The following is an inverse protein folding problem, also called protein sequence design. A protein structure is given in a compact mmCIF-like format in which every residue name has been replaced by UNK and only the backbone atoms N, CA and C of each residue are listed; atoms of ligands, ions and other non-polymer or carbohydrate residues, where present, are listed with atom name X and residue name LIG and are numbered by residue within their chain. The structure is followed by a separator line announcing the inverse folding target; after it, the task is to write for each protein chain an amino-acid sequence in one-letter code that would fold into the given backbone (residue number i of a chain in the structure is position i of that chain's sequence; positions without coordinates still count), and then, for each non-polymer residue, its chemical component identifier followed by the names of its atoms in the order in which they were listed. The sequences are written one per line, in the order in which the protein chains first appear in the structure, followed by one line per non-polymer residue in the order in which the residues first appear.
data_IF_090884183452
#
_entry.id   IF_090884183452
#
_cell.length_a   1.000
_cell.length_b   1.000
_cell.length_c   1.000
_cell.angle_alpha   90.00
_cell.angle_beta   90.00
_cell.angle_gamma   90.00
#
_symmetry.space_group_name_H-M   'P 1'
#
loop_
_entity.id
_entity.type
_entity.pdbx_description
1 polymer ?
#
# COMPACT_ATOMS: atom_id res chain seq x y z
N UNK A 1 -0.01 -18.85 18.96
CA UNK A 1 -0.69 -17.43 18.13
C UNK A 1 0.38 -16.01 17.77
N UNK A 2 0.45 -15.70 16.52
CA UNK A 2 1.04 -14.18 16.84
C UNK A 2 0.46 -13.27 17.54
N UNK A 3 1.36 -12.27 18.36
CA UNK A 3 0.81 -11.32 19.20
C UNK A 3 1.24 -10.26 18.66
N UNK A 4 0.50 -9.14 18.01
CA UNK A 4 1.15 -8.04 17.07
C UNK A 4 1.41 -6.94 18.10
N UNK A 5 0.73 -6.80 19.09
CA UNK A 5 1.10 -5.70 20.26
C UNK A 5 2.30 -6.25 21.09
N UNK A 6 2.21 -6.97 21.44
CA UNK A 6 3.59 -7.45 21.81
C UNK A 6 4.73 -7.57 20.99
N UNK A 7 4.91 -7.69 19.66
CA UNK A 7 6.39 -7.78 18.42
C UNK A 7 6.21 -6.23 18.49
N UNK A 8 5.18 -5.32 18.55
CA UNK A 8 5.62 -4.13 17.74
C UNK A 8 5.85 -3.05 19.19
N UNK A 9 5.61 -3.69 20.49
CA UNK A 9 6.28 -3.07 22.01
C UNK A 9 7.26 -4.10 22.01
N UNK A 10 7.87 -4.85 21.55
CA UNK A 10 9.29 -5.20 21.38
C UNK A 10 9.88 -4.65 20.46
N UNK A 11 9.11 -4.46 19.08
CA UNK A 11 10.39 -3.54 18.03
C UNK A 11 10.82 -2.28 18.33
N UNK A 12 9.71 -1.29 18.87
CA UNK A 12 10.27 -0.13 19.58
C UNK A 12 10.68 -0.17 20.52
N UNK A 13 10.99 -0.93 21.50
CA UNK A 13 11.84 -0.51 22.68
C UNK A 13 13.23 -1.45 22.06
N UNK A 14 13.53 -2.42 21.15
CA UNK A 14 14.66 -2.26 20.78
C UNK A 14 15.30 -1.56 19.73
N UNK A 15 14.27 -0.99 18.86
CA UNK A 15 14.61 0.61 18.27
C UNK A 15 15.29 1.92 18.93
N UNK A 16 14.23 1.86 19.76
CA UNK A 16 14.53 2.91 21.00
C UNK A 16 16.06 2.77 21.58
N UNK A 17 16.44 1.49 22.12
CA UNK A 17 17.55 1.25 22.44
C UNK A 17 18.55 0.91 21.79
N UNK A 18 18.74 1.16 20.58
CA UNK A 18 19.63 1.05 19.41
C UNK A 18 19.93 2.67 19.17
N UNK A 19 19.03 3.06 18.38
CA UNK A 19 18.97 4.23 17.75
C UNK A 19 18.72 5.83 18.83
N UNK A 20 18.35 5.49 19.56
CA UNK A 20 18.13 6.28 21.01
C UNK A 20 17.22 7.56 20.05
N UNK A 21 17.82 8.88 20.49
CA UNK A 21 17.08 10.42 19.79
C UNK A 21 17.52 10.28 18.71
N UNK A 22 17.96 8.87 17.57
CA UNK A 22 17.94 8.97 16.25
C UNK A 22 16.77 8.60 15.61
N UNK A 23 15.73 8.03 16.49
CA UNK A 23 14.75 7.26 16.39
C UNK A 23 13.37 8.30 16.16
N UNK A 24 13.30 9.16 14.37
CA UNK A 24 12.42 9.67 14.65
C UNK A 24 10.79 9.57 14.50
N UNK A 25 10.54 8.15 14.22
CA UNK A 25 9.35 7.76 13.62
C UNK A 25 9.34 6.40 13.55
N UNK A 26 8.04 5.66 14.06
CA UNK A 26 7.89 4.02 13.52
C UNK A 26 6.28 4.42 13.05
N UNK A 27 6.13 3.55 12.28
CA UNK A 27 4.70 3.49 12.01
C UNK A 27 4.09 2.25 11.22
N UNK A 28 2.77 1.63 11.62
CA UNK A 28 2.37 0.46 11.21
C UNK A 28 1.39 0.60 9.97
N UNK A 29 2.02 -0.25 8.96
CA UNK A 29 1.36 -0.33 7.62
C UNK A 29 0.36 -1.47 7.05
N UNK A 30 -0.41 -1.61 5.84
CA UNK A 30 -0.28 -3.28 5.36
C UNK A 30 -1.87 -3.87 6.00
N UNK A 31 -2.14 -4.95 6.13
CA UNK A 31 -3.03 -5.89 6.36
C UNK A 31 -3.62 -5.99 7.60
N UNK A 32 -2.45 -6.05 8.58
CA UNK A 32 -2.28 -5.44 9.96
C UNK A 32 -2.85 -4.71 10.05
N UNK A 33 -2.61 -2.67 10.20
CA UNK A 33 -3.52 -2.21 10.16
C UNK A 33 -4.46 -2.24 9.79
N UNK A 34 -5.26 -2.81 8.86
CA UNK A 34 -6.43 -3.07 8.43
C UNK A 34 -6.87 -3.68 9.05
N UNK A 35 -6.15 -5.09 9.74
CA UNK A 35 -7.15 -5.97 10.72
C UNK A 35 -7.64 -7.15 9.47
N UNK A 36 -7.31 -6.72 8.60
CA UNK A 36 -7.32 -8.07 7.10
C UNK A 36 -6.07 -8.94 6.94
N UNK A 37 -5.40 -9.13 8.07
CA UNK A 37 -4.28 -10.30 8.61
C UNK A 37 -4.47 -11.73 8.54
N UNK A 38 -3.99 -12.23 7.72
CA UNK A 38 -3.67 -14.20 8.43
C UNK A 38 -2.25 -14.32 8.38
N UNK A 39 -2.21 -15.66 8.84
CA UNK A 39 -1.05 -16.09 9.20
C UNK A 39 0.06 -15.81 8.42
N UNK A 40 -0.26 -16.29 7.33
CA UNK A 40 1.45 -15.91 5.86
C UNK A 40 1.54 -14.14 5.32
N UNK A 41 0.83 -13.04 6.65
CA UNK A 41 0.71 -11.79 6.15
C UNK A 41 2.02 -11.26 6.72
N UNK A 42 2.49 -10.39 5.87
CA UNK A 42 4.14 -9.82 6.15
C UNK A 42 3.63 -8.46 7.26
N UNK A 43 4.25 -7.91 7.98
CA UNK A 43 4.65 -7.67 9.12
C UNK A 43 4.94 -5.88 7.99
N UNK A 44 4.18 -4.92 8.00
CA UNK A 44 5.10 -3.49 7.13
C UNK A 44 5.21 -2.57 8.37
N UNK A 45 6.45 -2.48 8.52
CA UNK A 45 6.74 -1.29 9.54
C UNK A 45 7.59 0.00 8.64
N UNK A 46 7.10 0.64 8.88
CA UNK A 46 7.99 1.86 8.39
C UNK A 46 8.88 2.53 9.52
N UNK A 47 10.25 2.83 9.17
CA UNK A 47 11.02 3.33 10.29
C UNK A 47 11.70 5.03 9.58
N UNK A 48 11.52 5.55 10.47
CA UNK A 48 12.39 6.91 10.01
C UNK A 48 13.43 7.36 11.05
N UNK A 49 14.78 7.40 10.39
CA UNK A 49 16.03 8.01 11.10
C UNK A 49 16.91 9.55 10.98
N UNK A 50 17.07 10.23 12.13
CA UNK A 50 17.67 11.14 12.09
C UNK A 50 19.55 10.97 11.45
N UNK A 51 19.52 10.91 10.39
CA UNK A 51 20.76 10.31 10.00
C UNK A 51 20.46 8.93 9.43
N UNK A 52 21.10 8.54 8.29
CA UNK A 52 20.81 6.42 8.20
C UNK A 52 21.88 6.55 6.96
N UNK A 53 22.29 4.97 7.77
CA UNK A 53 23.36 4.12 6.64
C UNK A 53 23.23 3.28 6.62
N UNK A 54 24.30 2.26 5.84
CA UNK A 54 24.15 0.90 5.60
C UNK A 54 24.62 0.34 7.19
N UNK A 55 25.16 0.68 8.06
CA UNK A 55 25.01 0.35 9.46
C UNK A 55 24.06 0.31 10.13
N UNK A 56 22.98 1.25 10.35
CA UNK A 56 21.81 0.99 10.53
C UNK A 56 20.97 -0.11 9.36
N UNK A 57 20.83 -0.18 8.54
CA UNK A 57 20.38 -1.33 8.28
C UNK A 57 20.72 -2.71 8.83
N UNK A 58 21.91 -2.79 9.28
CA UNK A 58 22.39 -3.55 9.77
C UNK A 58 22.26 -4.30 11.15
N UNK A 59 22.15 -2.67 11.53
CA UNK A 59 21.34 -3.00 13.13
C UNK A 59 20.04 -3.28 13.29
N UNK A 60 19.29 -2.63 11.99
CA UNK A 60 17.67 -2.99 12.18
C UNK A 60 17.51 -4.57 11.83
N UNK A 61 18.44 -4.81 10.53
CA UNK A 61 18.09 -6.28 10.18
C UNK A 61 18.32 -7.49 11.84
N UNK A 62 19.59 -6.65 12.62
CA UNK A 62 19.73 -7.64 13.93
C UNK A 62 18.82 -7.63 14.64
N UNK A 63 18.04 -6.24 15.19
CA UNK A 63 16.77 -5.98 15.88
C UNK A 63 15.65 -7.16 15.16
N UNK A 64 15.45 -7.51 14.40
CA UNK A 64 14.27 -7.86 13.60
C UNK A 64 14.57 -9.38 14.00
N UNK A 65 16.15 -9.80 13.58
CA UNK A 65 15.93 -11.29 13.69
C UNK A 65 15.86 -11.43 15.32
N UNK A 66 16.25 -10.99 16.09
CA UNK A 66 16.37 -11.07 17.55
C UNK A 66 14.94 -11.05 18.41
N UNK A 67 13.67 -10.46 17.85
CA UNK A 67 12.38 -10.01 17.77
C UNK A 67 11.89 -11.50 17.56
N UNK A 68 12.32 -12.48 16.53
CA UNK A 68 11.47 -13.23 15.87
C UNK A 68 10.75 -12.49 14.91
N UNK A 69 9.98 -13.39 14.15
CA UNK A 69 9.53 -13.61 12.73
C UNK A 69 9.69 -12.85 11.69
N UNK A 70 11.71 -12.67 11.59
CA UNK A 70 12.34 -11.85 10.36
C UNK A 70 11.38 -12.16 9.14
N UNK A 71 10.99 -13.22 8.62
CA UNK A 71 10.81 -13.70 7.91
C UNK A 71 9.44 -13.33 7.00
N UNK A 72 8.29 -12.36 8.30
CA UNK A 72 7.50 -12.19 7.79
C UNK A 72 7.31 -10.80 7.82
N UNK A 73 9.14 -9.93 8.39
CA UNK A 73 8.71 -8.48 8.54
C UNK A 73 8.86 -7.97 7.28
N UNK A 74 8.32 -6.87 6.74
CA UNK A 74 8.00 -6.37 5.87
C UNK A 74 8.61 -4.44 6.02
N UNK A 75 7.86 -3.92 4.99
CA UNK A 75 8.43 -2.75 5.10
C UNK A 75 9.53 -1.92 4.60
N UNK A 76 9.66 -0.64 5.24
CA UNK A 76 11.03 0.23 5.09
C UNK A 76 11.96 0.86 6.27
N UNK A 77 13.27 1.29 5.42
CA UNK A 77 13.70 2.05 6.96
C UNK A 77 14.78 3.26 6.03
N UNK A 78 14.50 4.46 6.43
CA UNK A 78 14.84 5.59 5.64
C UNK A 78 15.78 6.38 6.51
N UNK A 79 16.13 7.68 6.22
CA UNK A 79 16.65 8.65 6.64
C UNK A 79 15.15 9.93 6.53
N UNK A 80 15.66 11.02 7.35
CA UNK A 80 14.99 11.69 7.77
C UNK A 80 14.93 12.72 6.11
N UNK A 81 15.97 13.30 5.80
CA UNK A 81 16.66 14.17 4.83
C UNK A 81 15.81 12.87 3.48
N UNK A 82 15.95 12.06 3.52
CA UNK A 82 15.10 11.05 2.04
C UNK A 82 14.02 11.13 2.04
N UNK A 83 13.23 11.10 3.63
CA UNK A 83 12.32 11.57 3.37
C UNK A 83 11.34 12.47 3.68
N UNK A 84 12.22 13.96 3.65
CA UNK A 84 11.56 15.27 3.11
C UNK A 84 11.73 15.29 1.79
N UNK A 85 12.62 14.76 0.94
CA UNK A 85 12.45 14.79 -0.56
C UNK A 85 11.48 13.42 -1.26
N UNK A 86 10.68 13.25 -0.34
CA UNK A 86 9.76 12.06 -0.91
C UNK A 86 9.06 12.36 -1.90
N UNK A 87 8.38 11.27 -3.18
CA UNK A 87 7.88 12.15 -4.43
C UNK A 87 6.17 11.87 -3.48
N UNK A 88 6.02 13.66 -3.64
CA UNK A 88 4.63 14.00 -3.49
C UNK A 88 3.70 13.94 -3.49
N UNK A 89 3.59 12.74 -4.94
CA UNK A 89 2.44 11.85 -5.23
C UNK A 89 2.05 11.00 -4.36
N UNK A 90 3.21 10.64 -3.81
CA UNK A 90 3.27 9.14 -2.54
C UNK A 90 2.29 9.76 -0.66
N UNK A 91 2.51 10.82 -0.78
CA UNK A 91 2.31 11.21 0.62
C UNK A 91 0.94 11.01 0.76
N UNK A 92 -0.25 11.24 0.16
CA UNK A 92 -1.21 11.31 0.33
C UNK A 92 -1.55 9.90 0.82
N UNK A 93 -0.96 8.76 0.19
CA UNK A 93 -1.13 7.18 0.29
C UNK A 93 -0.34 7.17 1.73
N UNK A 94 0.88 7.24 2.06
CA UNK A 94 1.45 6.79 2.79
C UNK A 94 0.63 8.20 4.46
N UNK A 95 0.42 9.11 4.52
CA UNK A 95 -0.28 9.44 5.29
C UNK A 95 -1.65 8.76 5.80
N UNK A 96 -2.64 8.22 4.59
CA UNK A 96 -3.76 7.42 5.18
C UNK A 96 -3.83 6.31 5.33
N UNK A 97 -2.55 5.36 5.35
CA UNK A 97 -2.10 4.06 5.13
C UNK A 97 -1.26 3.94 6.14
N UNK A 98 -0.63 4.86 7.17
CA UNK A 98 0.20 4.36 8.12
C UNK A 98 -0.64 5.08 9.43
N UNK A 99 -0.20 4.24 10.75
CA UNK A 99 -0.62 4.61 12.05
C UNK A 99 0.41 4.67 12.58
N UNK A 100 0.74 5.84 13.22
CA UNK A 100 2.08 6.40 13.93
C UNK A 100 1.91 5.42 15.53
N UNK A 101 3.05 4.97 15.72
CA UNK A 101 3.19 3.95 16.44
C UNK A 101 4.61 5.30 17.40
N UNK A 102 5.48 5.76 16.92
CA UNK A 102 6.31 6.93 17.23
C UNK A 102 6.64 7.78 16.50
N UNK A 103 6.37 9.22 16.84
CA UNK A 103 6.79 10.30 16.57
C UNK A 103 5.41 10.28 15.45
N UNK A 104 4.98 11.56 14.71
CA UNK A 104 4.06 11.84 13.79
C UNK A 104 4.58 11.66 12.64
N UNK A 105 3.87 11.16 11.31
CA UNK A 105 4.37 10.90 10.12
C UNK A 105 4.48 12.31 9.52
N UNK A 106 3.45 12.93 8.93
CA UNK A 106 3.07 14.20 8.26
C UNK A 106 4.14 15.15 8.91
N UNK A 107 5.29 15.21 9.97
CA UNK A 107 6.07 15.95 10.27
C UNK A 107 7.58 15.68 9.52
N UNK A 108 7.60 14.65 9.29
CA UNK A 108 8.68 14.50 8.16
C UNK A 108 8.59 14.05 6.52
N UNK A 109 7.26 14.50 6.24
CA UNK A 109 7.32 14.64 4.43
C UNK A 109 6.67 16.01 3.85
N UNK A 110 7.26 15.91 2.79
CA UNK A 110 6.96 16.78 2.14
C UNK A 110 5.64 17.49 2.22
N UNK A 111 5.40 18.58 1.67
CA UNK A 111 3.83 18.83 1.43
C UNK A 111 3.21 18.30 0.22
N UNK A 112 1.82 17.68 0.18
CA UNK A 112 1.39 17.64 -0.69
C UNK A 112 0.01 18.27 -1.26
N UNK A 113 0.03 18.31 -2.15
CA UNK A 113 -1.72 18.94 -2.87
C UNK A 113 -2.58 17.88 -3.26
N UNK A 114 -4.05 18.31 -3.71
CA UNK A 114 -5.51 17.51 -4.04
C UNK A 114 -4.47 17.24 -5.30
N UNK A 115 -3.90 18.13 -6.11
CA UNK A 115 -3.34 18.01 -7.32
C UNK A 115 -2.63 17.00 -7.64
N UNK A 116 -1.29 16.68 -6.49
CA UNK A 116 -0.40 15.73 -6.24
C UNK A 116 -1.33 14.30 -6.35
N UNK A 117 -2.26 13.72 -5.85
CA UNK A 117 -3.05 13.18 -5.33
C UNK A 117 -4.05 12.81 -6.88
N UNK A 118 -4.41 13.28 -7.80
CA UNK A 118 -4.65 13.13 -8.97
C UNK A 118 -3.66 12.55 -9.88
N UNK A 119 -2.60 13.03 -9.74
CA UNK A 119 -1.37 12.86 -10.63
C UNK A 119 -1.44 11.38 -9.97
N UNK A 120 -1.04 10.94 -8.96
CA UNK A 120 -0.72 9.97 -8.49
C UNK A 120 -1.77 8.88 -8.79
N UNK A 121 -2.81 9.14 -9.32
CA UNK A 121 -4.22 8.11 -9.40
C UNK A 121 -3.85 8.14 -11.23
N UNK A 122 -3.60 9.31 -11.36
CA UNK A 122 -3.33 9.38 -13.22
C UNK A 122 -2.00 8.61 -13.49
N UNK A 123 -0.81 7.84 -12.74
CA UNK A 123 0.19 7.72 -13.10
C UNK A 123 -0.11 6.28 -12.79
N UNK A 124 -0.39 5.54 -11.58
CA UNK A 124 -0.91 4.43 -11.24
C UNK A 124 -1.73 3.68 -12.10
N UNK A 125 -2.83 4.33 -12.69
CA UNK A 125 -3.83 4.34 -13.71
C UNK A 125 -2.97 3.93 -15.12
N UNK A 126 -2.29 5.00 -15.82
CA UNK A 126 -1.50 4.52 -16.54
C UNK A 126 -0.83 3.09 -16.95
N UNK A 127 -0.12 2.83 -15.29
CA UNK A 127 1.32 2.18 -15.25
C UNK A 127 -0.08 0.72 -15.39
N UNK A 128 -0.87 0.39 -14.55
CA UNK A 128 -1.46 -0.58 -14.51
C UNK A 128 -2.22 -1.25 -15.67
N UNK A 129 -2.73 0.24 -16.58
CA UNK A 129 -3.81 -0.34 -17.60
C UNK A 129 -2.77 -1.11 -18.59
N UNK A 130 -1.34 0.14 -18.44
CA UNK A 130 -0.48 -0.59 -19.79
C UNK A 130 0.26 -1.85 -19.29
N UNK A 131 0.03 -2.24 -18.11
CA UNK A 131 0.80 -3.80 -17.56
C UNK A 131 -0.14 -4.41 -18.24
N UNK A 132 -1.60 -4.73 -17.50
CA UNK A 132 -2.85 -5.24 -18.11
C UNK A 132 -2.30 -5.45 -19.44
N UNK A 133 -2.80 -4.26 -20.83
CA UNK A 133 -2.77 -4.66 -22.33
C UNK A 133 -1.70 -4.86 -22.61
N UNK A 134 -0.73 -5.30 -21.79
CA UNK A 134 0.93 -5.58 -22.53
C UNK A 134 0.62 -6.81 -22.22
N UNK A 135 0.31 -7.14 -21.01
CA UNK A 135 0.50 -8.92 -20.91
C UNK A 135 -0.57 -9.35 -21.64
N UNK A 136 -1.82 -9.07 -21.84
CA UNK A 136 -2.84 -9.68 -22.83
C UNK A 136 -2.43 -10.55 -23.75
N UNK A 137 -1.45 -9.09 -24.80
CA UNK A 137 -0.93 -9.23 -26.10
C UNK A 137 0.27 -10.38 -25.64
N UNK A 138 1.26 -9.90 -24.91
CA UNK A 138 2.48 -10.75 -25.17
C UNK A 138 2.92 -11.60 -24.65
N UNK A 139 1.97 -12.04 -23.29
CA UNK A 139 1.97 -13.31 -22.52
C UNK A 139 0.85 -14.49 -22.71
N UNK A 140 1.53 -15.55 -22.56
CA UNK A 140 0.57 -16.83 -23.00
C UNK A 140 -0.73 -16.59 -21.64
N UNK A 141 -1.65 -16.92 -22.06
CA UNK A 141 -2.79 -16.79 -20.93
C UNK A 141 -2.82 -17.42 -19.79
N UNK A 142 -2.29 -18.31 -19.30
CA UNK A 142 -1.45 -19.20 -18.15
C UNK A 142 -1.02 -18.06 -17.33
N UNK A 143 0.35 -17.74 -17.98
CA UNK A 143 1.16 -16.80 -17.32
C UNK A 143 0.48 -15.17 -16.81
N UNK A 144 -1.02 -14.83 -18.07
CA UNK A 144 -1.38 -13.65 -17.40
C UNK A 144 -2.21 -14.00 -16.88
N UNK A 145 -2.90 -15.46 -16.70
CA UNK A 145 -4.31 -15.14 -15.70
C UNK A 145 -3.59 -15.31 -14.15
N UNK A 146 -2.06 -16.30 -14.01
CA UNK A 146 -1.31 -16.05 -12.42
C UNK A 146 -1.31 -14.64 -12.00
N UNK A 147 -0.98 -13.93 -12.67
CA UNK A 147 -0.26 -12.35 -12.89
C UNK A 147 -1.94 -11.64 -12.22
N UNK A 148 -3.18 -11.69 -12.43
CA UNK A 148 -4.76 -11.44 -12.41
C UNK A 148 -5.20 -10.82 -11.90
N UNK A 149 -4.79 -11.68 -10.38
CA UNK A 149 -5.43 -11.51 -8.85
C UNK A 149 -4.02 -10.46 -8.69
N UNK A 150 -3.11 -10.37 -8.82
CA UNK A 150 -1.93 -9.52 -8.03
C UNK A 150 -2.51 -8.27 -8.64
N UNK A 151 -2.68 -8.04 -10.08
CA UNK A 151 -3.52 -6.54 -10.87
C UNK A 151 -4.58 -6.33 -10.21
N UNK A 152 -5.85 -7.01 -9.70
CA UNK A 152 -6.97 -6.97 -8.90
C UNK A 152 -6.53 -6.51 -7.56
N UNK A 153 -5.53 -7.20 -6.67
CA UNK A 153 -5.29 -6.47 -5.54
C UNK A 153 -4.31 -5.05 -5.65
N UNK A 154 -3.45 -4.91 -6.71
CA UNK A 154 -3.28 -3.23 -6.92
C UNK A 154 -4.36 -2.52 -7.15
N UNK A 155 -5.60 -3.07 -8.15
CA UNK A 155 -6.90 -1.89 -8.24
C UNK A 155 -7.42 -1.66 -6.81
N UNK A 156 -7.45 -2.25 -5.80
CA UNK A 156 -7.91 -1.65 -4.59
C UNK A 156 -7.34 -0.31 -4.19
N UNK A 157 -5.80 -0.16 -4.09
CA UNK A 157 -5.55 1.17 -4.06
C UNK A 157 -5.87 2.28 -4.68
N UNK A 158 -6.03 2.24 -6.14
CA UNK A 158 -6.63 2.99 -7.16
C UNK A 158 -8.33 3.25 -6.55
N UNK A 159 -9.08 2.55 -6.97
CA UNK A 159 -10.57 2.47 -6.30
C UNK A 159 -10.41 3.57 -4.80
N UNK A 160 -9.81 3.05 -3.86
CA UNK A 160 -9.24 3.63 -2.57
C UNK A 160 -9.19 5.03 -2.96
N UNK A 161 -7.94 5.55 -3.89
CA UNK A 161 -7.56 7.04 -3.92
C UNK A 161 -8.83 7.66 -4.65
N UNK A 162 -9.51 7.01 -6.16
CA UNK A 162 -10.64 7.38 -6.84
C UNK A 162 -11.53 8.15 -5.79
N UNK A 163 -12.03 6.53 -4.53
CA UNK A 163 -13.59 7.41 -4.32
C UNK A 163 -13.07 8.14 -2.89
N UNK A 164 -11.50 8.27 -2.40
CA UNK A 164 -11.67 9.49 -1.84
C UNK A 164 -11.69 10.56 -2.04
N UNK A 165 -10.92 10.71 -3.72
CA UNK A 165 -11.07 11.88 -4.48
C UNK A 165 -12.56 12.49 -5.04
N UNK A 166 -13.53 11.78 -4.96
CA UNK A 166 -14.61 11.82 -5.12
C UNK A 166 -15.79 12.37 -3.71
N UNK A 167 -15.31 11.64 -2.81
CA UNK A 167 -15.94 12.04 -1.69
C UNK A 167 -15.28 12.82 -0.40
N UNK A 168 -13.97 12.90 -0.48
CA UNK A 168 -13.76 13.23 0.78
C UNK A 168 -13.11 12.20 1.85
N UNK A 169 -13.78 11.13 1.49
CA UNK A 169 -13.54 10.11 2.77
C UNK A 169 -12.65 9.18 2.12
N UNK A 170 -11.42 9.05 2.96
CA UNK A 170 -10.60 7.80 2.51
C UNK A 170 -11.06 6.53 3.74
N UNK A 171 -11.21 5.47 2.87
CA UNK A 171 -11.57 4.19 3.63
C UNK A 171 -10.63 3.03 3.50
N UNK A 172 -9.76 3.05 4.84
CA UNK A 172 -8.85 2.09 5.03
C UNK A 172 -9.46 0.60 4.36
N UNK A 173 -10.31 0.46 5.27
CA UNK A 173 -10.65 -1.21 5.28
C UNK A 173 -11.44 -1.83 3.94
N UNK A 174 -11.08 -2.92 3.46
CA UNK A 174 -11.47 -3.58 2.10
C UNK A 174 -12.64 -3.69 1.93
N UNK A 175 -13.02 -4.04 3.49
CA UNK A 175 -14.89 -4.55 3.20
C UNK A 175 -15.62 -3.55 3.34
N UNK A 176 -15.51 -2.44 4.16
CA UNK A 176 -16.29 -1.09 4.26
C UNK A 176 -16.09 -0.15 2.81
N UNK A 177 -14.88 -0.61 1.97
CA UNK A 177 -15.07 0.59 0.86
C UNK A 177 -16.10 -0.33 -0.13
N UNK A 178 -15.79 -1.62 0.08
CA UNK A 178 -16.89 -2.46 -0.75
C UNK A 178 -18.42 -2.03 -0.55
N UNK A 179 -18.44 -1.86 0.34
CA UNK A 179 -19.94 -1.47 1.05
C UNK A 179 -20.22 0.21 0.19
N UNK A 180 -19.21 1.06 0.38
CA UNK A 180 -19.16 2.56 -0.07
C UNK A 180 -19.26 2.63 -1.46
N UNK A 181 -18.54 1.85 -1.91
CA UNK A 181 -18.37 1.75 -3.59
C UNK A 181 -18.99 1.90 -4.24
N UNK A 182 -19.07 2.63 -5.73
CA UNK A 182 -20.33 1.99 -6.63
C UNK A 182 -20.17 1.21 -7.51
N UNK A 183 -21.15 0.12 -8.02
CA UNK A 183 -21.10 -0.93 -8.39
C UNK A 183 -20.12 -1.24 -9.05
N UNK A 184 -19.75 -0.12 -10.38
CA UNK A 184 -18.74 -0.35 -10.85
C UNK A 184 -17.34 -1.32 -10.40
N UNK A 185 -17.27 -0.04 -9.33
CA UNK A 185 -16.04 -0.50 -8.45
C UNK A 185 -15.92 -1.49 -7.48
N UNK A 186 -17.13 -2.53 -7.07
CA UNK A 186 -17.11 -2.94 -6.19
C UNK A 186 -17.36 -4.34 -7.09
N UNK A 187 -17.89 -4.72 -8.13
CA UNK A 187 -17.19 -5.54 -8.97
C UNK A 187 -15.85 -5.85 -9.38
N UNK A 188 -15.34 -4.62 -9.73
CA UNK A 188 -13.87 -4.94 -9.73
C UNK A 188 -13.12 -5.43 -8.45
N UNK A 189 -13.12 -5.03 -7.34
CA UNK A 189 -12.92 -5.10 -5.86
C UNK A 189 -13.32 -6.92 -5.39
N UNK A 190 -14.23 -7.62 -6.54
CA UNK A 190 -14.52 -8.72 -6.00
C UNK A 190 -13.61 -9.55 -7.14
N UNK A 191 -13.06 -9.42 -7.48
CA UNK A 191 -12.48 -10.04 -9.37
C UNK A 191 -11.29 -10.51 -7.87
N UNK A 192 -10.34 -9.87 -7.28
CA UNK A 192 -9.02 -10.62 -6.27
C UNK A 192 -9.76 -11.73 -5.45
N UNK A 193 -10.98 -11.87 -5.29
CA UNK A 193 -11.23 -12.80 -4.48
C UNK A 193 -12.41 -14.16 -5.41
N UNK A 194 -11.85 -14.03 -6.63
CA UNK A 194 -12.84 -15.10 -7.48
C UNK A 194 -12.00 -16.43 -7.76
N UNK A 195 -12.97 -17.47 -7.33
CA UNK A 195 -12.38 -19.05 -7.19
C UNK A 195 -11.72 -19.36 -7.84
N UNK A 196 -10.86 -20.46 -7.73
CA UNK A 196 -10.03 -21.43 -8.50
C UNK A 196 -11.37 -21.40 -9.86
N UNK A 197 -10.92 -21.26 -11.22
CA UNK A 197 -11.80 -21.96 -12.73
C UNK A 197 -11.93 -20.38 -12.78
N UNK A 198 -12.34 -19.37 -12.38
CA UNK A 198 -13.00 -18.35 -12.64
C UNK A 198 -12.78 -18.36 -14.32
N UNK A 199 -14.04 -17.54 -14.99
CA UNK A 199 -13.60 -17.25 -16.17
C UNK A 199 -13.05 -16.30 -16.40
N UNK A 200 -11.84 -16.27 -16.64
CA UNK A 200 -10.67 -15.26 -17.13
C UNK A 200 -11.25 -13.76 -18.30
N UNK A 201 -11.73 -14.63 -19.63
CA UNK A 201 -11.66 -13.20 -20.58
C UNK A 201 -13.11 -12.71 -19.80
N UNK A 202 -14.26 -12.84 -19.20
CA UNK A 202 -15.17 -12.26 -18.53
C UNK A 202 -14.36 -11.66 -17.53
N UNK A 203 -13.74 -11.70 -16.51
CA UNK A 203 -13.13 -11.39 -15.28
C UNK A 203 -12.42 -9.81 -15.94
N UNK A 204 -11.65 -10.32 -16.91
CA UNK A 204 -10.40 -9.73 -17.78
C UNK A 204 -11.35 -8.17 -18.51
N UNK A 205 -12.33 -8.60 -19.03
CA UNK A 205 -13.36 -7.74 -19.80
C UNK A 205 -13.60 -6.62 -18.80
N UNK A 206 -14.25 -7.32 -17.60
CA UNK A 206 -14.49 -5.86 -16.66
C UNK A 206 -13.78 -5.40 -15.64
N UNK A 207 -12.30 -5.96 -15.73
CA UNK A 207 -11.42 -5.17 -15.44
C UNK A 207 -10.69 -3.81 -16.30
N UNK A 208 -10.54 -4.26 -17.81
CA UNK A 208 -10.70 -3.40 -18.48
C UNK A 208 -11.52 -2.05 -18.80
N UNK A 209 -12.81 -2.76 -18.58
CA UNK A 209 -13.88 -1.67 -19.11
C UNK A 209 -13.83 -0.44 -17.97
N UNK A 210 -13.42 -1.22 -16.64
CA UNK A 210 -13.29 -0.42 -15.58
C UNK A 210 -12.40 0.56 -15.74
N UNK A 211 -11.36 0.31 -16.23
CA UNK A 211 -10.04 1.35 -16.20
C UNK A 211 -10.23 2.47 -17.22
N UNK A 212 -11.13 1.88 -18.07
CA UNK A 212 -11.10 2.78 -19.08
C UNK A 212 -12.15 3.96 -18.35
N UNK A 213 -13.24 3.72 -18.00
CA UNK A 213 -14.26 4.79 -16.95
C UNK A 213 -13.73 5.51 -16.35
N UNK A 214 -12.46 4.58 -15.29
CA UNK A 214 -11.80 5.00 -14.51
C UNK A 214 -10.91 6.65 -15.03
N UNK A 215 -10.41 6.34 -15.90
CA UNK A 215 -9.92 7.42 -16.68
C UNK A 215 -10.54 8.72 -17.00
N UNK A 216 -11.95 8.21 -17.57
CA UNK A 216 -12.72 9.33 -17.68
C UNK A 216 -13.68 9.86 -15.95
N UNK A 217 -13.15 9.49 -14.98
CA UNK A 217 -13.49 9.84 -13.75
C UNK A 217 -12.75 10.66 -13.53
N UNK A 218 -11.36 10.24 -13.18
CA UNK A 218 -10.21 11.12 -12.49
C UNK A 218 -9.85 12.16 -13.65
N UNK A 219 -10.53 12.76 -15.37
CA UNK A 219 -10.02 13.64 -15.78
C UNK A 219 -11.64 15.09 -15.17
N UNK A 220 -12.56 14.25 -14.91
CA UNK A 220 -13.38 15.29 -14.26
C UNK A 220 -13.26 15.78 -12.69
N UNK A 221 -12.23 15.22 -12.18
CA UNK A 221 -11.93 15.37 -11.13
C UNK A 221 -10.83 16.82 -10.55
N UNK A 222 -10.15 17.13 -12.17
CA UNK A 222 -9.37 18.66 -12.54
C UNK A 222 -10.19 19.27 -12.77
#
# INVERSE_FOLDING_TARGET
MFDLDKYLADLILNCQSAFGERLLYMGLQGSWLRGEAHENSDIDIMVILDGFSVRDMDIYRRILKEIGFYEESCGFICGKDEMKCWNHLEVCQLCQTTKDLVGVLIDYLPPATREDEINYVKLSLGNLYHELCHRYIHADREKNNARFRGTCKSVFYLIQNLHFLESGHFILIRKDLKEAAAEEDRIVLELADLPDGYNFDQAFTSLFTWFQRAFARIERLE
#
